data_IF_120837701553
#
_entry.id   IF_120837701553
#
_cell.length_a   1.000
_cell.length_b   1.000
_cell.length_c   1.000
_cell.angle_alpha   90.00
_cell.angle_beta   90.00
_cell.angle_gamma   90.00
#
_symmetry.space_group_name_H-M   'P 1'
#
loop_
_entity.id
_entity.type
_entity.pdbx_description
1 polymer ?
#
# COMPACT_ATOMS: atom_id res chain seq x y z
N UNK A 1 -10.10 -8.90 -7.61
CA UNK A 1 -10.29 -7.81 -6.56
C UNK A 1 -9.18 -7.64 -6.05
N UNK A 2 -9.00 -6.50 -5.94
CA UNK A 2 -7.58 -6.14 -4.72
C UNK A 2 -8.27 -5.91 -2.92
N UNK A 3 -7.53 -6.26 -2.27
CA UNK A 3 -8.69 -6.73 -1.13
C UNK A 3 -7.31 -6.02 0.28
N UNK A 4 -6.01 -6.12 -0.15
CA UNK A 4 -5.20 -5.72 0.87
C UNK A 4 -3.96 -5.55 -0.08
N UNK A 5 -3.41 -4.05 0.37
CA UNK A 5 -1.65 -4.60 0.07
C UNK A 5 -0.66 -4.62 0.83
N UNK A 6 0.83 -4.75 0.31
CA UNK A 6 1.82 -5.15 1.33
C UNK A 6 3.13 -4.43 0.76
N UNK A 7 4.30 -4.51 0.80
CA UNK A 7 5.22 -3.39 0.26
C UNK A 7 6.69 -4.79 0.49
N UNK A 8 7.19 -4.47 -0.42
CA UNK A 8 8.62 -5.55 -0.16
C UNK A 8 9.26 -4.04 -1.03
N UNK A 9 10.54 -4.26 -0.24
CA UNK A 9 12.15 -3.31 -0.07
C UNK A 9 12.73 -3.54 -1.80
N UNK A 10 12.16 -4.54 -2.56
CA UNK A 10 12.56 -5.45 -3.96
C UNK A 10 11.64 -5.08 -5.24
N UNK A 11 10.55 -5.39 -5.10
CA UNK A 11 9.62 -5.56 -5.71
C UNK A 11 8.37 -4.40 -5.74
N UNK A 12 8.61 -3.26 -4.64
CA UNK A 12 7.51 -2.43 -3.99
C UNK A 12 6.64 -2.89 -3.54
N UNK A 13 5.02 -1.77 -4.12
CA UNK A 13 3.85 -2.46 -3.54
C UNK A 13 3.74 -3.44 -3.69
N UNK A 14 3.20 -4.36 -3.37
CA UNK A 14 2.33 -5.55 -3.61
C UNK A 14 0.52 -5.65 -3.29
N UNK A 15 -0.15 -5.83 -4.73
CA UNK A 15 -1.37 -5.92 -4.65
C UNK A 15 -1.58 -7.64 -4.07
N UNK A 16 -2.47 -7.76 -3.25
CA UNK A 16 -3.30 -9.01 -2.55
C UNK A 16 -4.73 -9.07 -3.10
N UNK A 17 -4.90 -10.13 -3.95
CA UNK A 17 -6.60 -10.23 -3.69
C UNK A 17 -6.60 -11.58 -3.87
N UNK A 18 -8.35 -11.88 -4.15
CA UNK A 18 -8.60 -12.91 -4.99
C UNK A 18 -9.06 -12.66 -6.14
N UNK A 19 -8.78 -13.91 -7.22
CA UNK A 19 -9.46 -14.47 -8.75
C UNK A 19 -11.19 -14.28 -8.31
N UNK A 20 -11.92 -13.56 -9.02
CA UNK A 20 -13.08 -13.83 -9.11
C UNK A 20 -13.40 -14.91 -10.27
N UNK A 21 -13.19 -14.42 -11.28
CA UNK A 21 -13.45 -15.40 -12.74
C UNK A 21 -11.78 -15.44 -13.72
N UNK A 22 -12.05 -16.16 -14.14
CA UNK A 22 -10.59 -16.41 -15.06
C UNK A 22 -10.03 -17.34 -14.66
N UNK A 23 -8.73 -16.65 -15.36
CA UNK A 23 -6.98 -17.33 -14.99
C UNK A 23 -6.25 -15.87 -15.02
N UNK A 24 -5.77 -16.08 -14.22
CA UNK A 24 -4.24 -14.63 -14.41
C UNK A 24 -2.68 -15.41 -14.15
N UNK A 25 -2.62 -14.67 -15.42
CA UNK A 25 -0.61 -15.46 -16.51
C UNK A 25 -0.28 -14.02 -16.02
N UNK A 26 1.28 -14.90 -15.71
CA UNK A 26 2.54 -13.99 -15.30
C UNK A 26 2.47 -13.25 -16.31
N UNK A 27 3.09 -12.20 -17.08
CA UNK A 27 3.50 -11.48 -18.16
C UNK A 27 2.28 -10.96 -18.96
N UNK A 28 0.91 -11.34 -18.65
CA UNK A 28 -0.54 -10.86 -19.30
C UNK A 28 -0.50 -8.98 -19.33
N UNK A 29 -1.27 -8.61 -20.11
CA UNK A 29 -1.61 -7.15 -19.84
C UNK A 29 -2.47 -7.03 -19.30
N UNK A 30 -2.85 -6.60 -18.28
CA UNK A 30 -3.85 -6.42 -17.60
C UNK A 30 -4.82 -4.76 -18.08
N UNK A 31 -5.74 -5.09 -17.59
CA UNK A 31 -6.63 -3.52 -17.19
C UNK A 31 -6.66 -3.54 -15.45
N UNK A 32 -6.72 -2.42 -14.83
CA UNK A 32 -6.56 -1.74 -13.55
C UNK A 32 -7.86 -0.93 -13.60
N UNK A 33 -8.53 -1.09 -13.06
CA UNK A 33 -9.58 -0.50 -12.75
C UNK A 33 -9.77 0.49 -11.24
N UNK A 34 -9.10 1.38 -11.67
CA UNK A 34 -9.21 2.63 -10.36
C UNK A 34 -10.37 3.47 -9.92
N UNK A 35 -9.91 3.93 -8.96
CA UNK A 35 -11.29 5.21 -8.44
C UNK A 35 -11.49 5.97 -9.62
N UNK A 36 -12.79 6.33 -9.47
CA UNK A 36 -13.44 7.43 -10.40
C UNK A 36 -13.03 8.61 -9.55
N UNK A 37 -12.49 9.49 -10.35
CA UNK A 37 -11.77 10.95 -9.87
C UNK A 37 -12.55 11.96 -10.20
N UNK A 38 -12.86 13.21 -10.03
CA UNK A 38 -13.50 14.41 -10.71
C UNK A 38 -12.82 14.74 -12.17
N UNK A 39 -11.76 14.04 -12.52
CA UNK A 39 -11.08 14.29 -13.36
C UNK A 39 -11.41 13.09 -14.13
N UNK A 40 -11.78 11.90 -13.95
CA UNK A 40 -11.72 10.62 -14.66
C UNK A 40 -12.34 9.93 -13.89
N UNK A 41 -13.79 9.92 -14.45
CA UNK A 41 -14.74 8.79 -14.08
C UNK A 41 -15.02 7.19 -14.14
N UNK A 42 -13.73 6.90 -15.11
CA UNK A 42 -13.71 5.53 -15.40
C UNK A 42 -12.22 5.49 -15.47
N UNK A 43 -11.24 5.32 -14.64
CA UNK A 43 -9.71 5.23 -14.82
C UNK A 43 -9.43 4.05 -14.72
N UNK A 44 -9.50 3.33 -16.08
CA UNK A 44 -8.62 1.99 -16.51
C UNK A 44 -7.55 2.44 -17.26
N UNK A 45 -6.20 1.83 -16.44
CA UNK A 45 -4.90 1.74 -16.72
C UNK A 45 -4.23 0.42 -17.00
N UNK A 46 -3.80 0.44 -18.44
CA UNK A 46 -2.99 -0.71 -18.80
C UNK A 46 -1.47 -0.90 -17.89
N UNK A 47 -1.72 -2.61 -17.40
CA UNK A 47 -0.35 -2.90 -16.86
C UNK A 47 0.21 -4.48 -17.30
N UNK A 48 1.36 -4.42 -17.37
CA UNK A 48 1.60 -5.72 -17.94
C UNK A 48 2.29 -6.71 -16.14
N UNK A 49 1.87 -7.58 -16.31
CA UNK A 49 1.95 -8.80 -14.75
C UNK A 49 3.46 -8.92 -15.02
N UNK A 50 4.30 -8.35 -13.92
CA UNK A 50 5.53 -8.10 -13.60
C UNK A 50 6.00 -10.04 -13.21
N UNK A 51 5.74 -9.86 -11.86
CA UNK A 51 5.54 -10.97 -11.49
C UNK A 51 4.27 -11.33 -10.40
N UNK A 52 4.18 -12.75 -10.61
CA UNK A 52 2.73 -13.22 -9.53
C UNK A 52 2.98 -14.60 -8.68
N UNK A 53 2.47 -14.38 -7.22
CA UNK A 53 2.69 -15.53 -6.34
C UNK A 53 1.11 -15.95 -6.13
N UNK A 54 1.65 -16.97 -5.55
CA UNK A 54 0.27 -17.71 -5.00
C UNK A 54 0.87 -17.76 -3.83
N UNK A 55 -0.47 -17.88 -2.65
CA UNK A 55 0.08 -18.50 -1.09
C UNK A 55 -0.23 -20.35 -1.30
N UNK A 56 1.46 -20.39 -0.82
CA UNK A 56 1.48 -22.09 -0.39
C UNK A 56 1.52 -22.15 0.98
N UNK A 57 0.45 -22.71 2.14
CA UNK A 57 0.51 -22.70 3.53
C UNK A 57 0.85 -21.12 3.72
N UNK A 58 1.86 -20.88 4.27
CA UNK A 58 2.54 -20.12 5.14
C UNK A 58 3.46 -18.73 4.38
N UNK A 59 3.86 -19.84 2.94
CA UNK A 59 4.67 -19.05 2.08
C UNK A 59 4.29 -18.63 1.31
N UNK A 60 4.95 -17.68 0.43
CA UNK A 60 4.48 -17.09 -0.89
C UNK A 60 5.54 -18.05 -1.96
N UNK A 61 5.09 -18.20 -3.20
CA UNK A 61 5.98 -19.27 -4.35
C UNK A 61 5.61 -18.71 -5.69
N UNK A 62 6.17 -18.50 -6.38
CA UNK A 62 6.23 -17.75 -7.47
C UNK A 62 5.58 -18.31 -8.54
N UNK A 63 4.35 -17.77 -9.22
CA UNK A 63 3.87 -19.03 -10.02
C UNK A 63 3.57 -18.28 -11.49
N UNK A 64 3.58 -19.25 -12.65
CA UNK A 64 3.22 -18.46 -13.95
C UNK A 64 1.45 -17.99 -14.26
N UNK A 65 0.21 -19.24 -13.71
CA UNK A 65 -0.72 -18.99 -13.69
C UNK A 65 -1.21 -19.33 -12.22
N UNK A 66 -2.53 -18.58 -11.55
CA UNK A 66 -3.21 -18.26 -10.26
C UNK A 66 -5.02 -18.28 -11.33
N UNK A 67 -5.71 -19.81 -10.25
CA UNK A 67 -6.80 -19.63 -11.19
C UNK A 67 -8.27 -19.10 -10.29
N UNK A 68 -9.52 -18.76 -10.73
CA UNK A 68 -10.39 -18.15 -9.79
C UNK A 68 -10.99 -19.36 -8.56
N UNK A 69 -10.96 -18.71 -7.40
CA UNK A 69 -11.10 -18.74 -6.10
C UNK A 69 -10.14 -18.75 -5.74
N UNK A 70 -8.92 -18.91 -5.93
CA UNK A 70 -6.95 -18.66 -5.51
C UNK A 70 -6.74 -16.96 -4.82
N UNK A 71 -6.25 -17.40 -3.90
CA UNK A 71 -5.91 -16.02 -3.39
C UNK A 71 -4.19 -15.47 -4.43
N UNK A 72 -3.96 -13.91 -5.08
CA UNK A 72 -2.60 -14.04 -5.72
C UNK A 72 -2.08 -12.67 -5.00
N UNK A 73 -1.11 -12.65 -5.10
CA UNK A 73 0.01 -11.46 -4.66
C UNK A 73 0.90 -11.25 -6.25
N UNK A 74 0.20 -9.98 -6.34
CA UNK A 74 1.06 -8.99 -7.67
C UNK A 74 1.92 -7.83 -7.49
N UNK A 75 3.09 -7.81 -7.93
CA UNK A 75 4.06 -6.67 -7.95
C UNK A 75 4.10 -6.17 -9.19
N UNK A 76 4.49 -4.96 -9.14
CA UNK A 76 5.20 -4.27 -10.03
C UNK A 76 3.78 -3.24 -10.51
N UNK A 77 2.59 -3.04 -10.14
CA UNK A 77 1.79 -2.27 -9.90
C UNK A 77 1.80 -0.99 -8.87
N UNK A 78 2.15 -0.34 -8.87
CA UNK A 78 2.94 1.12 -7.70
C UNK A 78 1.36 1.93 -7.84
N UNK A 79 0.58 2.00 -8.59
CA UNK A 79 -0.89 2.81 -8.65
C UNK A 79 -1.99 1.82 -8.33
N UNK A 80 -1.42 0.48 -8.02
CA UNK A 80 -2.71 -0.12 -7.34
C UNK A 80 -3.21 0.30 -5.85
N UNK A 81 -4.80 0.47 -5.37
CA UNK A 81 -5.07 0.48 -4.61
C UNK A 81 -5.78 -1.04 -4.00
N UNK A 82 -6.65 -0.74 -2.73
CA UNK A 82 -7.57 -1.46 -2.15
C UNK A 82 -8.81 -1.33 -2.74
N UNK A 83 -9.33 -2.16 -3.25
CA UNK A 83 -10.79 -1.98 -4.12
C UNK A 83 -10.90 -1.94 -5.78
N UNK A 84 -9.31 -1.69 -5.68
CA UNK A 84 -9.23 -1.47 -7.39
C UNK A 84 -9.56 -3.56 -7.90
N UNK A 85 -10.04 -3.20 -9.49
CA UNK A 85 -10.80 -4.22 -10.38
C UNK A 85 -9.50 -4.79 -11.14
N UNK A 86 -8.60 -5.68 -10.93
CA UNK A 86 -7.75 -6.11 -11.93
C UNK A 86 -8.57 -7.04 -13.05
N UNK A 87 -8.74 -6.64 -14.35
CA UNK A 87 -9.55 -7.51 -15.73
C UNK A 87 -8.27 -7.80 -16.85
N UNK A 88 -9.10 -8.68 -17.50
CA UNK A 88 -8.80 -8.90 -18.70
C UNK A 88 -9.13 -7.92 -20.08
N UNK A 89 -8.13 -7.77 -20.39
CA UNK A 89 -8.13 -6.65 -21.35
C UNK A 89 -9.84 -6.52 -22.36
N UNK A 90 -9.76 -7.98 -22.77
CA UNK A 90 -10.88 -7.64 -23.61
C UNK A 90 -12.41 -7.41 -23.00
N UNK A 91 -13.16 -8.22 -22.12
CA UNK A 91 -14.41 -7.20 -21.54
C UNK A 91 -14.31 -8.41 -19.74
N UNK A 92 -14.06 -7.23 -19.03
CA UNK A 92 -14.36 -7.09 -17.38
C UNK A 92 -14.02 -5.80 -17.29
N UNK A 93 -15.64 -5.27 -16.66
CA UNK A 93 -15.57 -4.41 -16.24
C UNK A 93 -15.35 -4.18 -14.45
N UNK A 94 -15.79 -2.78 -13.87
CA UNK A 94 -15.25 -3.29 -12.26
C UNK A 94 -16.06 -4.14 -11.56
N UNK A 95 -15.51 -4.59 -10.61
CA UNK A 95 -16.41 -4.97 -9.78
C UNK A 95 -16.71 -4.03 -8.42
N UNK A 96 -17.70 -4.00 -7.82
CA UNK A 96 -18.09 -3.26 -6.84
C UNK A 96 -17.29 -2.68 -6.07
N UNK A 97 -16.25 -1.62 -5.84
CA UNK A 97 -15.17 -1.24 -4.78
C UNK A 97 -15.25 -1.23 -3.84
N UNK A 98 -14.13 -1.93 -3.00
CA UNK A 98 -14.48 -1.31 -1.55
C UNK A 98 -13.99 0.19 -0.99
N UNK A 99 -14.82 0.44 -0.31
CA UNK A 99 -15.15 1.72 0.05
C UNK A 99 -13.66 1.88 1.45
N UNK A 100 -12.70 2.50 1.03
CA UNK A 100 -11.94 2.83 2.45
C UNK A 100 -12.03 4.23 3.48
N UNK A 101 -12.97 3.93 4.09
CA UNK A 101 -12.71 5.04 5.64
C UNK A 101 -11.74 5.64 5.54
N UNK A 102 -11.93 7.21 5.07
CA UNK A 102 -10.80 8.50 5.43
C UNK A 102 -10.56 8.36 6.90
N UNK A 103 -9.43 8.71 6.99
CA UNK A 103 -8.57 9.29 8.66
C UNK A 103 -9.25 10.07 9.02
N UNK A 104 -9.49 10.06 10.58
CA UNK A 104 -10.43 10.47 10.99
C UNK A 104 -9.30 11.30 12.21
N UNK A 105 -8.44 10.97 12.69
CA UNK A 105 -7.35 11.49 13.61
C UNK A 105 -6.29 12.20 13.13
N UNK A 106 -5.56 13.15 13.09
CA UNK A 106 -4.21 13.68 12.83
C UNK A 106 -3.28 13.71 13.89
N UNK A 107 -1.90 13.54 13.64
CA UNK A 107 -1.20 13.78 14.32
C UNK A 107 0.19 14.55 14.25
N UNK A 108 0.98 15.34 14.40
CA UNK A 108 2.59 15.81 14.46
C UNK A 108 3.26 14.88 14.37
N UNK A 109 4.43 14.55 13.88
CA UNK A 109 4.97 13.63 13.97
C UNK A 109 6.57 14.25 13.78
N UNK A 110 7.46 14.54 14.47
CA UNK A 110 8.38 15.36 14.52
C UNK A 110 9.73 14.82 14.84
N UNK A 111 10.85 16.07 14.59
CA UNK A 111 12.31 14.72 15.27
C UNK A 111 12.66 15.60 16.48
N UNK A 112 13.30 14.20 17.52
CA UNK A 112 13.52 14.91 18.86
C UNK A 112 14.42 16.16 18.70
N UNK A 113 13.86 17.43 19.31
CA UNK A 113 14.56 18.62 19.47
C UNK A 113 15.44 18.49 21.13
N UNK A 114 15.36 17.82 22.21
CA UNK A 114 15.46 17.76 23.24
C UNK A 114 16.95 17.62 23.73
N UNK A 115 17.72 17.86 24.67
CA UNK A 115 18.53 17.67 25.32
C UNK A 115 19.29 16.23 25.30
N UNK A 116 18.27 15.00 25.57
CA UNK A 116 18.60 13.65 25.11
C UNK A 116 18.31 13.20 23.71
N UNK A 117 18.45 14.15 22.22
CA UNK A 117 18.39 13.41 21.47
C UNK A 117 19.81 13.17 20.89
N UNK A 118 19.33 11.42 20.25
CA UNK A 118 21.08 11.11 19.76
C UNK A 118 21.13 10.22 21.09
N UNK A 119 20.59 10.18 22.12
CA UNK A 119 21.15 9.39 23.67
C UNK A 119 20.26 7.64 23.16
N UNK A 120 19.65 7.57 22.32
CA UNK A 120 19.09 6.41 21.83
C UNK A 120 18.42 6.35 20.72
N UNK A 121 18.08 5.61 19.78
CA UNK A 121 17.30 5.75 18.60
C UNK A 121 18.74 5.87 17.49
N UNK A 122 18.71 5.32 16.48
CA UNK A 122 19.79 5.38 15.27
C UNK A 122 18.67 6.28 14.19
N UNK A 123 18.23 6.25 14.33
CA UNK A 123 17.04 7.11 13.19
C UNK A 123 16.47 8.90 13.51
N UNK A 124 17.27 9.67 13.38
CA UNK A 124 16.92 10.29 14.22
C UNK A 124 17.02 12.23 13.45
N UNK A 125 16.84 11.75 12.04
CA UNK A 125 17.08 13.32 11.22
C UNK A 125 15.29 12.99 10.14
N UNK A 126 14.90 14.46 10.25
CA UNK A 126 13.67 14.43 9.26
C UNK A 126 13.87 13.70 8.29
N UNK A 127 14.71 13.29 7.56
CA UNK A 127 15.20 12.30 6.38
C UNK A 127 14.56 10.74 6.25
N UNK A 128 15.42 10.40 8.00
CA UNK A 128 14.60 9.22 7.70
C UNK A 128 13.30 9.00 8.45
N UNK A 129 12.72 9.96 9.10
CA UNK A 129 11.53 10.15 9.39
C UNK A 129 10.58 10.06 8.07
N UNK A 130 10.83 10.76 7.53
CA UNK A 130 10.19 11.41 6.52
C UNK A 130 10.13 9.72 5.42
N UNK A 131 11.10 9.02 4.96
CA UNK A 131 11.61 8.00 4.85
C UNK A 131 10.57 6.89 4.80
N UNK A 132 10.98 7.06 6.21
CA UNK A 132 9.84 5.71 7.02
C UNK A 132 8.44 5.65 7.19
N UNK A 133 7.72 6.95 7.74
CA UNK A 133 6.52 7.38 7.30
C UNK A 133 5.79 7.24 5.61
N UNK A 134 6.54 7.95 4.60
CA UNK A 134 6.03 7.31 3.20
C UNK A 134 5.95 5.68 2.73
N UNK A 135 7.05 4.79 3.47
CA UNK A 135 7.28 3.69 3.46
C UNK A 135 5.77 3.44 3.47
N UNK A 136 5.31 3.68 4.98
CA UNK A 136 4.43 3.39 5.61
C UNK A 136 3.32 3.28 4.77
N UNK A 137 2.87 4.22 4.20
CA UNK A 137 1.98 4.35 3.38
C UNK A 137 1.70 3.56 1.77
N UNK A 138 2.81 2.73 1.91
CA UNK A 138 2.94 1.49 0.38
C UNK A 138 1.70 0.31 1.05
N UNK A 139 2.14 -0.10 2.04
CA UNK A 139 1.05 -0.91 3.05
C UNK A 139 0.13 -0.45 3.34
N UNK A 140 -0.01 0.10 3.91
CA UNK A 140 -1.26 1.34 4.67
C UNK A 140 -2.52 2.16 4.16
N UNK A 141 -3.32 1.83 3.43
CA UNK A 141 -4.16 2.72 2.11
C UNK A 141 -4.49 3.43 3.47
N UNK A 142 -5.06 2.99 4.74
CA UNK A 142 -6.10 3.94 5.80
C UNK A 142 -5.05 5.06 6.43
N UNK A 143 -3.57 5.18 6.00
CA UNK A 143 -2.58 6.19 6.63
C UNK A 143 -2.54 7.27 5.38
N UNK A 144 -2.54 8.68 5.66
CA UNK A 144 -2.12 9.69 4.93
C UNK A 144 -1.03 10.55 5.67
N UNK A 145 -0.10 10.61 4.32
CA UNK A 145 1.45 11.36 5.09
C UNK A 145 1.15 12.56 4.63
N UNK A 146 1.50 14.33 4.83
CA UNK A 146 1.05 15.42 4.38
C UNK A 146 2.71 15.77 4.86
N UNK A 147 3.32 16.54 4.22
CA UNK A 147 4.14 17.44 4.86
C UNK A 147 3.48 18.88 5.36
N UNK A 148 4.71 19.39 6.18
CA UNK A 148 3.89 20.30 7.15
C UNK A 148 4.56 21.87 6.46
N UNK A 149 4.55 22.89 7.14
CA UNK A 149 5.15 24.13 6.97
C UNK A 149 6.81 24.46 7.33
N UNK A 150 7.03 22.91 8.44
CA UNK A 150 7.87 23.09 9.02
C UNK A 150 8.42 21.72 8.80
N UNK A 151 10.10 21.75 8.52
CA UNK A 151 10.62 20.88 7.24
C UNK A 151 11.08 19.59 8.10
N UNK A 152 10.68 19.64 9.81
CA UNK A 152 11.33 18.42 10.99
C UNK A 152 9.82 18.07 11.20
N UNK A 153 8.64 18.75 10.91
CA UNK A 153 7.26 17.76 11.19
C UNK A 153 6.72 17.80 10.20
N UNK A 154 6.13 16.56 10.34
CA UNK A 154 5.49 15.55 9.25
C UNK A 154 3.82 15.55 9.62
N UNK A 155 2.28 15.61 9.19
CA UNK A 155 1.50 15.79 9.45
C UNK A 155 1.04 14.42 9.00
N UNK A 156 0.40 13.48 10.08
CA UNK A 156 -0.08 11.96 9.57
C UNK A 156 -1.14 11.66 10.18
N UNK A 157 -2.47 11.22 9.11
CA UNK A 157 -3.71 10.94 9.65
C UNK A 157 -3.86 9.62 9.23
N UNK A 158 -5.01 8.88 10.24
CA UNK A 158 -5.05 7.96 10.12
C UNK A 158 -6.48 7.72 11.13
N UNK A 159 -7.02 6.36 11.03
CA UNK A 159 -8.48 5.55 11.38
C UNK A 159 -8.83 5.77 12.47
N UNK A 160 -8.10 6.00 13.81
CA UNK A 160 -8.10 6.14 15.07
C UNK A 160 -6.54 6.14 15.94
N UNK A 161 -6.80 6.48 17.39
CA UNK A 161 -5.63 6.33 17.83
C UNK A 161 -4.73 5.50 17.96
N UNK A 162 -5.55 4.16 18.18
CA UNK A 162 -4.44 2.95 18.27
C UNK A 162 -3.98 2.26 17.17
N UNK A 163 -4.27 2.98 16.03
CA UNK A 163 -3.59 2.66 14.94
C UNK A 163 -2.47 3.81 15.09
N UNK A 164 -1.94 4.89 15.25
CA UNK A 164 -1.26 6.08 15.13
C UNK A 164 -0.16 5.00 16.05
N UNK A 165 -0.74 4.62 17.42
CA UNK A 165 -0.05 4.27 18.71
C UNK A 165 0.98 2.71 18.02
N UNK A 166 0.16 1.90 17.12
CA UNK A 166 0.54 0.90 16.60
C UNK A 166 1.97 1.05 15.91
N UNK A 167 1.78 2.37 14.66
CA UNK A 167 3.10 2.68 14.42
C UNK A 167 3.71 3.36 15.00
N UNK A 168 3.79 4.16 15.96
CA UNK A 168 4.92 4.59 16.89
C UNK A 168 5.81 3.64 17.48
N UNK A 169 4.89 2.27 18.16
CA UNK A 169 5.96 1.53 18.70
C UNK A 169 6.60 0.72 17.56
N UNK A 170 5.82 0.41 16.89
CA UNK A 170 6.67 -0.63 15.20
C UNK A 170 8.16 0.70 15.53
N UNK A 171 7.95 1.94 14.73
CA UNK A 171 9.13 2.59 14.74
C UNK A 171 9.42 2.89 15.67
N UNK A 172 9.36 2.75 16.95
CA UNK A 172 10.10 2.50 18.10
C UNK A 172 11.28 1.32 18.22
N UNK A 173 10.76 0.15 17.65
CA UNK A 173 11.45 -1.02 17.98
C UNK A 173 12.09 -0.59 16.91
N UNK A 174 11.95 -0.36 15.64
CA UNK A 174 13.21 0.30 14.68
C UNK A 174 14.29 0.95 14.50
N UNK A 175 14.31 1.62 16.04
CA UNK A 175 15.28 2.28 16.73
C UNK A 175 15.05 4.00 16.00
N UNK A 176 14.01 4.36 16.38
CA UNK A 176 13.73 5.84 15.68
C UNK A 176 13.80 6.52 17.14
#
# INVERSE_FOLDING_TARGET
MVANLDASDYLGRLAIGRVHAGVLRKGETITVWQHPNATNPAPFIKRRISTLFAFRGISREEVSEVSAGDLFILAGIDEVEVGDTIAALENAGPLARLEVDEPVLRMSFGVNTSPYAGREGTYLTSRHLSERLFKEVLGNVSIKVNTTDTPDVISVAGRGELQLAVLIENMRRESY
#
